data_IF_235371550534
#
_entry.id   IF_235371550534
#
_cell.length_a   1.000
_cell.length_b   1.000
_cell.length_c   1.000
_cell.angle_alpha   90.00
_cell.angle_beta   90.00
_cell.angle_gamma   90.00
#
_symmetry.space_group_name_H-M   'P 1'
#
loop_
_entity.id
_entity.type
_entity.pdbx_description
1 polymer ?
#
# COMPACT_ATOMS: atom_id res chain seq x y z
N UNK A 1 -4.28 5.34 16.58
CA UNK A 1 -3.30 5.23 15.27
C UNK A 1 -4.67 5.65 14.02
N UNK A 2 -5.92 5.00 13.92
CA UNK A 2 -7.00 5.46 12.89
C UNK A 2 -7.50 6.34 12.58
N UNK A 3 -7.48 7.23 13.71
CA UNK A 3 -7.91 8.77 13.64
C UNK A 3 -6.59 9.77 13.99
N UNK A 4 -5.66 9.54 13.55
CA UNK A 4 -4.57 10.59 13.51
C UNK A 4 -5.15 11.75 12.17
N UNK A 5 -5.25 13.25 12.50
CA UNK A 5 -5.86 14.04 11.55
C UNK A 5 -4.36 14.18 10.16
N UNK A 6 -3.60 13.90 10.55
CA UNK A 6 -2.47 13.86 9.59
C UNK A 6 -2.88 12.63 8.57
N UNK A 7 -3.64 11.62 9.09
CA UNK A 7 -3.66 10.72 7.54
C UNK A 7 -4.91 11.26 6.71
N UNK A 8 -4.26 11.06 5.58
CA UNK A 8 -5.22 11.63 4.56
C UNK A 8 -5.30 10.75 3.45
N UNK A 9 -5.47 11.34 1.77
CA UNK A 9 -5.19 10.01 0.96
C UNK A 9 -3.99 9.17 1.07
N UNK A 10 -3.62 9.57 1.64
CA UNK A 10 -1.77 8.47 1.53
C UNK A 10 -1.74 8.57 3.38
N UNK A 11 -0.79 7.89 3.77
CA UNK A 11 -0.56 7.97 5.23
C UNK A 11 -0.04 8.88 6.21
N UNK A 12 0.25 10.16 5.41
CA UNK A 12 0.71 11.03 5.79
C UNK A 12 0.15 12.82 4.82
N UNK A 13 -1.61 13.09 4.70
CA UNK A 13 -1.51 14.10 4.01
C UNK A 13 -1.75 13.42 2.23
N UNK A 14 -1.78 14.28 1.40
CA UNK A 14 -2.53 13.55 0.26
C UNK A 14 -1.43 13.69 -0.93
N UNK A 15 -0.37 13.29 -0.59
CA UNK A 15 0.56 12.83 -1.02
C UNK A 15 1.79 11.52 -0.94
N UNK A 16 1.55 11.01 -1.41
CA UNK A 16 2.52 9.69 -1.42
C UNK A 16 4.09 10.03 -1.00
N UNK A 17 4.46 9.29 0.62
CA UNK A 17 5.42 9.18 1.50
C UNK A 17 6.38 7.84 1.64
N UNK A 18 7.63 8.13 2.10
CA UNK A 18 8.00 6.62 2.36
C UNK A 18 7.16 5.84 2.80
N UNK A 19 6.36 6.28 4.06
CA UNK A 19 5.59 5.57 4.84
C UNK A 19 4.68 4.17 3.80
N UNK A 20 4.53 5.07 2.84
CA UNK A 20 3.20 4.30 1.93
C UNK A 20 3.85 3.53 1.09
N UNK A 21 5.02 3.25 0.78
CA UNK A 21 6.06 2.37 0.08
C UNK A 21 6.18 1.22 1.41
N UNK A 22 6.33 1.50 2.02
CA UNK A 22 6.41 0.59 3.45
C UNK A 22 5.47 -0.17 3.66
N UNK A 23 3.98 0.49 3.77
CA UNK A 23 2.63 0.01 3.79
C UNK A 23 2.74 -0.85 2.53
N UNK A 24 2.55 -0.57 1.51
CA UNK A 24 2.24 -1.25 0.38
C UNK A 24 3.24 -2.89 -0.14
N UNK A 25 4.30 -2.43 0.36
CA UNK A 25 5.27 -3.47 0.46
C UNK A 25 4.55 -4.41 1.37
N UNK A 26 4.34 -4.57 2.78
CA UNK A 26 3.85 -5.22 3.56
C UNK A 26 2.46 -5.68 3.26
N UNK A 27 1.71 -5.01 2.66
CA UNK A 27 0.22 -5.39 2.22
C UNK A 27 0.48 -6.62 1.04
N UNK A 28 1.23 -6.05 0.32
CA UNK A 28 1.73 -7.19 -1.03
C UNK A 28 2.30 -8.65 -0.06
N UNK A 29 3.01 -8.96 0.76
CA UNK A 29 4.03 -9.43 1.50
C UNK A 29 2.67 -10.67 2.25
N UNK A 30 1.37 -9.79 2.47
CA UNK A 30 0.29 -10.15 3.92
C UNK A 30 -0.16 -10.66 2.63
N UNK A 31 -0.53 -10.37 1.31
CA UNK A 31 -1.18 -10.98 0.27
C UNK A 31 -0.53 -13.01 0.16
N UNK A 32 0.78 -12.44 -0.12
CA UNK A 32 1.40 -13.57 -0.75
C UNK A 32 1.44 -14.64 0.05
N UNK A 33 1.48 -14.01 1.26
CA UNK A 33 1.66 -15.28 2.44
C UNK A 33 0.15 -15.07 2.94
N UNK A 34 -1.30 -14.92 2.56
CA UNK A 34 -2.38 -15.67 2.56
C UNK A 34 -3.08 -14.64 4.23
N UNK A 35 -2.15 -14.02 4.67
CA UNK A 35 -2.23 -12.90 5.76
C UNK A 35 -4.00 -12.13 5.89
N UNK A 36 -4.78 -12.52 6.73
CA UNK A 36 -5.97 -12.19 6.95
C UNK A 36 -5.90 -10.10 7.26
N UNK A 37 -6.24 -9.32 6.16
CA UNK A 37 -6.01 -7.90 6.02
C UNK A 37 -7.58 -7.24 6.18
N UNK A 38 -8.66 -8.12 6.37
CA UNK A 38 -9.95 -7.15 6.97
C UNK A 38 -10.11 -6.44 8.70
N UNK A 39 -9.27 -6.69 9.33
CA UNK A 39 -9.20 -6.32 10.54
C UNK A 39 -8.73 -4.60 10.24
N UNK A 40 -7.38 -4.35 9.17
CA UNK A 40 -7.00 -3.51 9.21
C UNK A 40 -7.21 -2.44 7.85
N UNK A 41 -8.88 -1.85 7.69
CA UNK A 41 -9.73 -1.90 6.89
C UNK A 41 -8.86 -0.13 6.38
N UNK A 42 -8.16 0.65 7.65
CA UNK A 42 -7.30 1.79 7.04
C UNK A 42 -5.74 1.75 6.73
N UNK A 43 -5.29 -0.01 6.34
CA UNK A 43 -4.22 -0.11 5.77
C UNK A 43 -4.21 -0.37 4.24
N UNK A 44 -5.41 -0.95 4.29
CA UNK A 44 -6.17 -1.75 3.04
C UNK A 44 -6.67 -0.22 1.98
N UNK A 45 -7.20 0.63 2.76
CA UNK A 45 -7.49 1.93 2.11
C UNK A 45 -6.49 2.66 1.66
N UNK A 46 -5.10 2.54 2.11
CA UNK A 46 -4.17 3.43 1.51
C UNK A 46 -3.32 2.50 0.34
N UNK A 47 -3.02 1.59 0.92
CA UNK A 47 -2.73 0.65 -0.50
C UNK A 47 -3.80 0.44 -1.84
N UNK A 48 -5.20 0.28 -1.74
CA UNK A 48 -6.07 0.84 -2.75
C UNK A 48 -5.16 2.31 -3.34
N UNK A 49 -5.39 3.44 -2.41
CA UNK A 49 -5.57 4.89 -3.08
C UNK A 49 -4.08 5.10 -3.59
N UNK A 50 -2.46 3.99 -3.20
CA UNK A 50 -1.02 4.11 -3.95
C UNK A 50 -1.39 2.86 -4.80
N UNK A 51 -2.27 2.01 -4.96
CA UNK A 51 -2.10 1.19 -6.78
C UNK A 51 -3.27 1.89 -7.74
N UNK A 52 -3.86 2.94 -7.07
CA UNK A 52 -4.29 4.28 -7.85
C UNK A 52 -3.16 4.71 -9.53
N UNK A 53 -1.57 4.54 -8.89
CA UNK A 53 -0.88 5.49 -9.51
C UNK A 53 0.12 4.65 -10.06
N UNK A 54 0.24 5.00 -11.26
CA UNK A 54 1.25 3.94 -12.22
C UNK A 54 2.60 3.69 -11.80
N UNK A 55 3.32 4.59 -10.86
CA UNK A 55 4.30 4.25 -10.51
C UNK A 55 4.59 3.16 -9.25
N UNK A 56 3.41 3.03 -8.88
CA UNK A 56 3.37 1.63 -7.44
C UNK A 56 2.82 0.79 -8.49
N UNK A 57 2.31 0.82 -9.51
CA UNK A 57 1.94 -0.60 -10.33
C UNK A 57 3.12 -1.05 -11.28
N UNK A 58 4.23 -0.06 -11.98
CA UNK A 58 4.93 -0.80 -12.29
C UNK A 58 6.02 -1.24 -11.73
N UNK A 59 6.39 -0.88 -10.14
CA UNK A 59 6.94 -0.99 -9.13
C UNK A 59 6.48 -2.36 -8.73
N UNK A 60 5.76 -3.29 -8.76
CA UNK A 60 4.89 -4.74 -8.51
C UNK A 60 6.35 -5.66 -8.79
N UNK A 61 6.12 -6.54 -7.86
CA UNK A 61 7.37 -7.44 -8.09
C UNK A 61 6.70 -8.59 -9.51
N UNK A 62 5.20 -8.50 -9.45
CA UNK A 62 4.54 -9.30 -10.95
C UNK A 62 4.77 -8.84 -12.49
N UNK A 63 5.52 -7.05 -11.89
CA UNK A 63 5.67 -6.09 -13.51
C UNK A 63 6.90 -5.99 -13.61
N UNK A 64 7.73 -6.92 -13.17
CA UNK A 64 9.08 -6.48 -13.13
C UNK A 64 9.71 -7.42 -14.83
N UNK A 65 11.07 -7.54 -15.16
CA UNK A 65 11.00 -7.83 -16.35
C UNK A 65 11.65 -9.41 -16.09
N UNK A 66 11.93 -9.66 -14.99
CA UNK A 66 12.49 -10.71 -13.76
C UNK A 66 11.57 -11.85 -13.40
N UNK A 67 9.94 -11.18 -13.83
CA UNK A 67 8.96 -11.90 -12.81
C UNK A 67 8.81 -12.85 -14.00
N UNK A 68 8.84 -14.23 -13.32
CA UNK A 68 8.21 -14.97 -14.14
C UNK A 68 6.69 -15.87 -13.42
#
# INVERSE_FOLDING_TARGET
MANDSRIGKFAIGDTPTLADLCIVLQVFNAQRFNIDLAPFAAIQRLFDNAMQLDAFRHAMPAAQPDAK
#
